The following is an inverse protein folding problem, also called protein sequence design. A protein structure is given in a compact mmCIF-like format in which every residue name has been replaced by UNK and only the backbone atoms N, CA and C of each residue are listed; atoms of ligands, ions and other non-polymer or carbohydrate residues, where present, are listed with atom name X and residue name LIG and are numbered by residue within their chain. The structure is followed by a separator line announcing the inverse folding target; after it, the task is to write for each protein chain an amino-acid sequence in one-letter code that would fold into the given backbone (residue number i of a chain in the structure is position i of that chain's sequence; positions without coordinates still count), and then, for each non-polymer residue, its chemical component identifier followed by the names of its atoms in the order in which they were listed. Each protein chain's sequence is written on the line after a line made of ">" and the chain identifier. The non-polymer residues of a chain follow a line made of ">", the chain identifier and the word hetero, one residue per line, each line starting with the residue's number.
data_IF_706999581634
#
_entry.id   IF_706999581634
#
_cell.length_a   1.000
_cell.length_b   1.000
_cell.length_c   1.000
_cell.angle_alpha   90.00
_cell.angle_beta   90.00
_cell.angle_gamma   90.00
#
_symmetry.space_group_name_H-M   'P 1'
#
loop_
_entity.id
_entity.type
_entity.pdbx_description
1 polymer ?
#
# COMPACT_ATOMS: atom_id res chain seq x y z
N UNK A 1 18.42 20.51 -10.20
CA UNK A 1 17.85 21.36 -10.75
C UNK A 1 18.95 21.82 -11.37
N UNK A 2 18.39 21.97 -12.80
CA UNK A 2 19.53 22.49 -13.66
C UNK A 2 18.71 24.09 -13.60
N UNK A 3 19.52 25.04 -13.68
CA UNK A 3 19.43 26.25 -13.54
C UNK A 3 20.58 27.69 -14.27
N UNK A 4 19.99 28.25 -15.76
CA UNK A 4 21.20 28.73 -16.33
C UNK A 4 21.26 30.47 -15.79
N UNK A 5 20.43 30.58 -14.74
CA UNK A 5 20.63 32.21 -14.44
C UNK A 5 19.99 33.65 -15.30
N UNK A 6 19.04 33.43 -15.57
CA UNK A 6 18.25 34.25 -16.45
C UNK A 6 18.72 35.62 -17.35
N UNK A 7 19.26 36.17 -16.15
CA UNK A 7 19.99 37.61 -16.21
C UNK A 7 21.69 36.99 -17.40
N UNK A 8 22.25 36.32 -16.46
CA UNK A 8 23.59 36.08 -17.02
C UNK A 8 23.34 35.30 -18.68
N UNK A 9 22.12 34.49 -18.65
CA UNK A 9 21.94 33.70 -19.52
C UNK A 9 21.57 34.52 -20.90
N UNK A 10 20.24 35.48 -20.76
CA UNK A 10 19.66 35.88 -21.83
C UNK A 10 20.73 37.34 -22.39
N UNK A 11 21.44 38.12 -21.18
CA UNK A 11 21.97 38.93 -21.47
C UNK A 11 23.74 39.08 -21.37
N UNK A 12 24.69 38.40 -21.03
CA UNK A 12 25.69 37.69 -20.77
C UNK A 12 26.28 37.04 -21.76
N UNK A 13 25.32 36.53 -23.07
CA UNK A 13 25.80 35.25 -23.25
C UNK A 13 26.61 33.77 -22.59
N UNK A 14 26.27 33.76 -21.46
CA UNK A 14 26.70 33.21 -20.63
C UNK A 14 25.63 31.48 -20.83
N UNK A 15 26.56 30.43 -20.79
CA UNK A 15 26.37 29.19 -21.60
C UNK A 15 26.43 27.95 -20.55
N UNK A 16 27.19 28.57 -19.12
CA UNK A 16 27.38 27.73 -17.88
C UNK A 16 25.67 27.31 -17.10
N UNK A 17 26.08 25.82 -17.29
CA UNK A 17 24.48 25.91 -15.74
C UNK A 17 25.12 25.22 -14.77
N UNK A 18 24.34 26.21 -13.90
CA UNK A 18 24.85 25.57 -12.33
C UNK A 18 23.43 23.80 -12.47
N UNK A 19 24.27 23.05 -12.30
CA UNK A 19 23.72 21.83 -11.58
C UNK A 19 24.08 21.75 -10.28
N UNK A 20 22.83 21.09 -9.37
CA UNK A 20 22.88 21.31 -8.25
C UNK A 20 21.41 20.41 -7.70
N UNK A 21 21.73 19.73 -6.33
CA UNK A 21 20.05 19.34 -5.70
C UNK A 21 20.00 20.39 -4.83
N UNK A 22 18.52 20.05 -4.98
CA UNK A 22 18.00 21.53 -3.73
C UNK A 22 17.07 20.72 -3.12
N UNK A 23 16.59 20.56 -1.98
CA UNK A 23 15.47 20.24 -1.47
C UNK A 23 14.81 21.89 -1.03
N UNK A 24 13.22 21.54 -1.39
CA UNK A 24 12.70 22.45 -1.15
C UNK A 24 12.55 22.27 0.50
N UNK A 25 12.42 23.60 1.50
CA UNK A 25 11.63 23.35 2.66
C UNK A 25 10.52 23.73 2.83
N UNK A 26 10.15 24.67 4.03
CA UNK A 26 8.85 25.26 3.69
C UNK A 26 8.51 26.56 3.35
N UNK A 27 7.38 26.89 2.75
CA UNK A 27 7.08 27.79 2.02
C UNK A 27 8.08 27.78 0.25
N UNK A 28 8.06 26.38 -0.37
CA UNK A 28 9.35 26.84 -1.39
C UNK A 28 10.65 27.60 -0.90
N UNK A 29 11.09 27.72 -0.15
CA UNK A 29 12.50 28.44 0.47
C UNK A 29 13.29 27.16 0.28
N UNK A 30 14.72 27.26 0.18
CA UNK A 30 15.65 26.22 -0.04
C UNK A 30 16.03 25.91 1.49
N UNK A 31 16.16 24.76 1.51
CA UNK A 31 16.88 24.09 3.12
C UNK A 31 18.32 24.34 2.59
N UNK A 32 18.70 25.40 3.69
CA UNK A 32 20.61 25.02 3.73
C UNK A 32 21.09 23.86 4.71
N UNK A 33 21.86 23.85 3.74
CA UNK A 33 22.68 22.28 3.93
C UNK A 33 24.61 22.66 3.50
N UNK A 34 25.08 22.20 4.56
CA UNK A 34 26.55 21.87 4.40
C UNK A 34 26.97 20.52 4.57
N UNK A 35 28.14 20.18 3.55
CA UNK A 35 28.45 18.72 3.38
C UNK A 35 27.70 18.50 2.07
N UNK A 36 28.15 16.58 2.27
CA UNK A 36 28.35 16.28 0.74
C UNK A 36 26.40 15.57 1.29
N UNK A 37 26.24 15.29 -0.19
CA UNK A 37 24.41 14.88 -0.07
C UNK A 37 24.68 13.80 0.34
N UNK A 38 25.89 12.77 -0.98
CA UNK A 38 26.10 11.39 -0.83
C UNK A 38 26.50 10.60 0.28
N UNK A 39 26.99 11.44 1.55
CA UNK A 39 26.65 10.49 2.69
C UNK A 39 25.57 9.98 4.00
N UNK A 40 24.79 10.94 3.21
CA UNK A 40 23.05 11.01 3.59
C UNK A 40 22.36 9.88 3.52
N UNK A 41 21.62 9.11 4.14
CA UNK A 41 21.06 8.46 3.66
C UNK A 41 19.85 9.19 2.45
N UNK A 42 19.56 8.56 1.52
CA UNK A 42 18.91 9.28 0.37
C UNK A 42 16.98 8.70 0.56
N UNK A 43 17.24 7.24 1.40
CA UNK A 43 15.22 7.09 1.38
C UNK A 43 14.69 8.28 2.28
N UNK A 44 13.54 8.11 1.42
CA UNK A 44 12.17 9.08 1.71
C UNK A 44 11.89 8.45 2.74
N UNK A 45 11.99 7.98 4.44
CA UNK A 45 11.47 7.55 5.33
C UNK A 45 11.09 9.03 6.57
N UNK A 46 10.11 8.75 7.42
CA UNK A 46 9.77 9.44 8.35
C UNK A 46 9.75 8.51 9.28
N UNK A 47 9.57 9.45 10.47
CA UNK A 47 9.12 8.39 12.39
C UNK A 47 7.73 8.00 12.05
N UNK A 48 7.39 6.85 12.92
CA UNK A 48 6.15 6.08 13.31
C UNK A 48 5.47 7.53 13.46
N UNK A 49 3.79 7.55 13.40
CA UNK A 49 3.22 8.34 13.47
C UNK A 49 3.29 9.87 12.67
N UNK A 50 4.21 9.76 11.94
CA UNK A 50 4.41 11.03 11.01
C UNK A 50 3.12 11.04 9.64
N UNK A 51 1.89 12.17 9.60
CA UNK A 51 1.32 12.27 8.63
C UNK A 51 2.11 13.15 7.25
N UNK A 52 1.77 12.48 6.24
CA UNK A 52 2.18 13.34 4.89
C UNK A 52 1.00 13.75 3.89
N UNK A 53 1.36 14.98 3.78
CA UNK A 53 0.46 16.27 3.26
C UNK A 53 -0.60 15.08 1.85
N UNK A 54 -1.61 15.98 1.43
CA UNK A 54 -2.17 15.45 0.31
C UNK A 54 -2.37 16.89 -0.71
N UNK A 55 -2.12 17.13 -2.04
CA UNK A 55 -2.52 17.86 -2.93
C UNK A 55 -4.09 17.78 -3.16
N UNK A 56 -4.99 19.02 -2.23
CA UNK A 56 -6.13 18.72 -2.90
C UNK A 56 -6.60 18.79 -4.23
N UNK A 57 -6.30 19.32 -4.83
CA UNK A 57 -5.97 19.49 -6.33
C UNK A 57 -6.00 18.57 -6.90
N UNK A 58 -4.84 17.41 -7.17
CA UNK A 58 -4.86 16.05 -7.37
C UNK A 58 -4.84 14.95 -7.24
N UNK A 59 -5.85 14.95 -5.99
CA UNK A 59 -5.73 13.53 -4.85
C UNK A 59 -4.19 12.68 -4.95
N UNK A 60 -3.03 13.33 -4.67
CA UNK A 60 -2.23 12.99 -4.67
C UNK A 60 -1.25 13.11 -3.21
N UNK A 61 -0.57 12.16 -2.84
CA UNK A 61 0.20 12.34 -1.60
C UNK A 61 1.61 13.38 -1.95
N UNK A 62 1.73 13.89 -1.27
CA UNK A 62 3.12 15.10 -0.92
C UNK A 62 4.02 14.34 0.09
N UNK A 63 5.27 14.14 -0.13
CA UNK A 63 6.28 13.68 0.89
C UNK A 63 6.58 14.77 1.57
N UNK A 64 5.93 15.92 1.67
CA UNK A 64 5.99 16.86 3.21
C UNK A 64 4.98 16.55 4.74
N UNK A 65 5.56 16.11 5.98
CA UNK A 65 5.35 16.04 7.29
C UNK A 65 4.14 16.98 7.31
N UNK A 66 3.07 16.96 8.04
CA UNK A 66 2.18 17.55 8.65
C UNK A 66 1.44 17.37 9.81
N UNK A 67 0.70 18.23 10.51
CA UNK A 67 -0.20 17.31 11.71
C UNK A 67 -1.32 16.98 11.24
N UNK A 68 -1.37 15.57 12.33
CA UNK A 68 -2.07 14.44 11.52
C UNK A 68 -3.70 15.38 11.92
N UNK A 69 -4.11 16.15 12.07
CA UNK A 69 -5.27 17.13 12.54
C UNK A 69 -5.65 18.14 10.92
N UNK A 70 -4.58 18.01 10.06
CA UNK A 70 -4.19 18.66 8.74
C UNK A 70 -4.63 17.83 7.73
N UNK A 71 -5.24 18.11 6.60
CA UNK A 71 -5.68 16.90 5.50
C UNK A 71 -4.20 16.27 4.96
N UNK A 72 -4.55 14.96 5.05
CA UNK A 72 -2.87 14.26 4.73
C UNK A 72 -3.53 13.15 4.10
N UNK A 73 -3.17 12.09 3.01
CA UNK A 73 -2.95 10.87 2.16
C UNK A 73 -2.26 9.97 3.09
N UNK A 74 -1.54 9.97 3.85
CA UNK A 74 -1.16 8.95 4.54
C UNK A 74 -0.35 8.68 6.03
N UNK A 75 -0.35 8.15 6.41
CA UNK A 75 0.32 8.31 7.66
C UNK A 75 1.51 6.86 8.06
N UNK A 76 2.75 7.47 8.37
CA UNK A 76 3.98 6.11 8.22
C UNK A 76 3.48 5.29 10.21
N UNK A 77 3.90 4.43 10.03
CA UNK A 77 3.37 3.36 10.80
C UNK A 77 4.74 2.37 11.19
N UNK A 78 6.17 2.84 9.97
CA UNK A 78 7.57 1.96 10.61
C UNK A 78 8.11 2.94 9.24
N UNK A 79 9.21 2.14 9.38
CA UNK A 79 10.49 1.80 8.32
C UNK A 79 11.10 0.51 8.15
N UNK A 80 11.14 0.10 7.46
CA UNK A 80 12.20 -1.02 7.00
C UNK A 80 13.33 -0.85 6.52
N UNK A 81 14.57 -1.77 7.08
CA UNK A 81 15.73 -1.00 6.18
C UNK A 81 16.19 -2.41 5.77
N UNK A 82 16.18 -2.47 4.23
CA UNK A 82 16.71 -3.28 3.81
C UNK A 82 17.88 -4.07 3.25
N UNK A 83 19.09 -3.12 3.98
CA UNK A 83 20.38 -3.39 4.01
C UNK A 83 20.98 -4.14 5.31
N UNK A 84 20.10 -4.72 6.33
CA UNK A 84 19.98 -5.58 7.27
C UNK A 84 19.60 -6.68 6.96
N UNK A 85 19.43 -7.42 5.82
CA UNK A 85 19.19 -8.37 5.18
C UNK A 85 19.97 -8.85 3.97
N UNK A 86 20.39 -7.70 2.92
CA UNK A 86 20.43 -7.47 1.76
C UNK A 86 21.48 -6.27 1.61
N UNK A 87 22.47 -6.91 2.32
CA UNK A 87 24.19 -6.25 3.00
C UNK A 87 24.72 -5.86 1.63
N UNK A 88 24.90 -6.52 0.31
CA UNK A 88 26.19 -6.60 -0.36
C UNK A 88 25.15 -5.42 -1.84
N UNK A 89 24.03 -5.76 -1.97
CA UNK A 89 23.37 -5.68 -3.71
C UNK A 89 21.72 -5.15 -3.51
N UNK A 90 21.20 -4.61 -4.32
CA UNK A 90 20.24 -4.57 -4.32
C UNK A 90 19.11 -5.74 -4.75
N UNK A 91 18.46 -6.78 -3.70
CA UNK A 91 18.00 -7.57 -4.36
C UNK A 91 16.86 -7.36 -5.46
N UNK A 92 16.11 -8.60 -5.90
CA UNK A 92 15.33 -8.97 -6.82
C UNK A 92 13.79 -8.27 -6.48
N UNK A 93 13.22 -7.48 -7.44
CA UNK A 93 11.93 -6.78 -6.74
C UNK A 93 10.92 -7.43 -5.63
N UNK A 94 10.74 -8.99 -6.59
CA UNK A 94 9.78 -9.84 -5.79
C UNK A 94 10.42 -10.13 -3.91
N UNK A 95 11.38 -10.23 -4.38
CA UNK A 95 12.45 -10.58 -2.66
C UNK A 95 12.14 -9.30 -1.78
N UNK A 96 12.81 -8.18 -2.65
CA UNK A 96 12.11 -6.62 -1.86
C UNK A 96 10.90 -7.08 -1.39
N UNK A 97 9.85 -6.82 -1.83
CA UNK A 97 8.28 -7.13 -1.77
C UNK A 97 7.85 -8.09 -0.94
N UNK A 98 8.60 -9.23 -0.83
CA UNK A 98 8.18 -9.81 0.00
C UNK A 98 8.86 -9.85 1.89
N UNK A 99 10.09 -9.40 1.59
CA UNK A 99 10.44 -8.85 2.73
C UNK A 99 10.25 -7.23 3.76
N UNK A 100 9.73 -6.72 2.95
CA UNK A 100 9.55 -4.99 3.36
C UNK A 100 8.03 -5.68 3.92
N UNK A 101 6.88 -6.26 2.77
CA UNK A 101 5.21 -6.80 3.44
C UNK A 101 5.81 -7.29 4.28
N UNK A 102 6.54 -8.28 5.11
CA UNK A 102 6.02 -9.35 6.24
C UNK A 102 6.31 -8.07 7.38
N UNK A 103 7.59 -7.26 7.23
CA UNK A 103 8.04 -6.32 7.99
C UNK A 103 7.26 -5.12 8.53
N UNK A 104 7.00 -4.67 7.46
CA UNK A 104 5.54 -3.58 7.42
C UNK A 104 4.30 -3.79 8.15
N UNK A 105 3.86 -5.32 7.54
CA UNK A 105 2.69 -6.05 8.44
C UNK A 105 2.64 -6.04 9.66
N UNK A 106 3.63 -6.41 10.20
CA UNK A 106 4.05 -6.77 11.77
C UNK A 106 4.04 -5.27 12.50
N UNK A 107 4.81 -4.08 11.89
CA UNK A 107 4.75 -3.15 12.44
C UNK A 107 4.04 -2.00 12.70
N UNK A 108 3.37 -2.40 11.34
CA UNK A 108 1.46 -1.61 11.47
C UNK A 108 0.51 -2.36 12.21
N UNK A 109 0.47 -3.39 12.42
CA UNK A 109 -0.69 -4.28 13.18
C UNK A 109 -0.20 -4.27 14.46
N UNK A 110 1.52 -3.55 15.32
CA UNK A 110 1.55 -3.65 16.19
C UNK A 110 1.18 -1.33 16.47
N UNK A 111 1.50 -0.70 15.74
CA UNK A 111 1.47 0.49 15.66
C UNK A 111 -0.57 0.96 16.02
N UNK A 112 -0.77 -0.05 14.81
CA UNK A 112 -2.79 0.14 15.13
C UNK A 112 -3.20 -0.69 16.49
N UNK A 113 -2.80 -1.35 17.07
CA UNK A 113 -2.80 -2.32 18.24
C UNK A 113 -3.91 -1.41 19.42
N UNK A 114 -5.20 -1.25 19.90
CA UNK A 114 -5.89 -2.90 19.55
C UNK A 114 -6.68 -3.43 18.23
N UNK A 115 -6.59 -2.11 17.36
CA UNK A 115 -7.66 -2.08 16.29
C UNK A 115 -6.14 -3.02 14.80
N UNK A 116 -7.77 -4.03 14.45
CA UNK A 116 -6.90 -4.37 12.69
C UNK A 116 -6.65 -4.02 12.06
N UNK A 117 -5.45 -3.87 11.12
CA UNK A 117 -5.96 -3.27 9.91
C UNK A 117 -6.90 -3.45 9.03
N UNK A 118 -7.27 -5.05 8.21
CA UNK A 118 -8.06 -5.36 8.32
C UNK A 118 -9.54 -5.20 8.52
N UNK A 119 -9.94 -5.06 9.78
CA UNK A 119 -10.95 -4.37 9.97
C UNK A 119 -11.47 -2.66 9.74
N UNK A 120 -10.54 -2.03 9.62
CA UNK A 120 -10.69 -0.27 8.68
C UNK A 120 -10.78 -0.77 7.27
N UNK A 121 -10.88 0.54 6.83
CA UNK A 121 -10.81 0.68 4.98
C UNK A 121 -9.75 1.27 4.87
N UNK A 122 -8.67 1.10 5.65
CA UNK A 122 -7.17 1.62 4.95
C UNK A 122 -6.51 0.54 4.70
N UNK A 123 -5.44 0.83 4.00
CA UNK A 123 -4.65 -0.03 3.44
C UNK A 123 -3.16 0.05 3.52
N UNK A 124 -2.71 -1.13 3.85
CA UNK A 124 -0.96 -0.82 3.85
C UNK A 124 -0.07 -0.60 2.73
N UNK A 125 0.66 0.79 2.55
CA UNK A 125 1.59 1.03 1.34
C UNK A 125 2.65 0.95 2.12
N UNK A 126 3.80 0.64 0.67
CA UNK A 126 5.01 0.70 1.05
C UNK A 126 5.94 0.57 -0.63
N UNK A 127 6.92 1.05 -0.92
CA UNK A 127 7.61 1.27 -2.11
C UNK A 127 8.57 -0.18 -1.97
N UNK A 128 8.57 -0.64 -3.14
CA UNK A 128 10.35 -1.14 -3.50
C UNK A 128 11.09 -0.13 -3.59
N UNK A 129 12.84 -0.40 -3.43
CA UNK A 129 13.74 0.36 -3.91
C UNK A 129 14.07 0.35 -5.49
N UNK A 130 14.05 0.86 -6.24
CA UNK A 130 14.77 1.09 -7.46
C UNK A 130 16.66 1.42 -7.72
N UNK A 131 16.85 0.70 -8.75
CA UNK A 131 18.65 0.48 -9.10
C UNK A 131 19.26 1.97 -8.84
N UNK A 132 18.24 2.86 -8.85
CA UNK A 132 18.56 4.12 -8.71
C UNK A 132 18.89 5.05 -7.84
N UNK A 133 17.71 4.59 -7.02
CA UNK A 133 17.68 5.11 -5.82
C UNK A 133 18.85 3.98 -4.73
N UNK A 134 18.66 3.03 -4.66
CA UNK A 134 19.80 1.93 -4.36
C UNK A 134 21.68 2.95 -4.59
N UNK A 135 21.65 3.06 -5.55
CA UNK A 135 22.72 3.49 -6.34
C UNK A 135 23.47 5.04 -5.19
N UNK A 136 22.05 5.68 -5.26
CA UNK A 136 22.05 7.06 -4.84
C UNK A 136 21.97 7.04 -3.00
N UNK A 137 21.92 5.73 -2.47
CA UNK A 137 22.43 5.50 -0.93
C UNK A 137 21.25 5.01 -0.34
N UNK A 138 20.01 4.94 -0.68
CA UNK A 138 18.70 4.02 0.14
C UNK A 138 18.70 2.90 0.28
N UNK A 139 18.48 2.90 1.57
CA UNK A 139 18.56 1.75 2.42
C UNK A 139 17.31 1.09 2.46
N UNK A 140 16.43 2.49 3.51
CA UNK A 140 15.11 2.16 4.26
C UNK A 140 13.94 2.61 3.56
N UNK A 141 13.28 1.79 3.58
CA UNK A 141 11.74 2.36 2.89
C UNK A 141 10.52 2.45 4.18
N UNK A 142 9.56 3.62 4.33
CA UNK A 142 8.16 3.55 4.77
C UNK A 142 7.25 2.76 4.41
N UNK A 143 6.82 2.44 5.70
CA UNK A 143 5.82 1.25 5.79
C UNK A 143 4.64 2.46 6.43
N UNK A 144 3.60 2.86 5.50
CA UNK A 144 2.45 3.77 5.62
C UNK A 144 1.46 2.95 5.37
N UNK A 145 -0.07 3.60 6.48
CA UNK A 145 -1.41 3.81 6.05
C UNK A 145 -2.07 4.65 5.03
N UNK A 146 -2.98 4.49 4.49
CA UNK A 146 -4.08 5.50 3.67
C UNK A 146 -5.03 5.18 3.29
N UNK A 147 -6.16 5.33 2.23
CA UNK A 147 -7.47 5.01 1.91
C UNK A 147 -7.07 5.59 0.12
N UNK A 148 -7.31 4.67 -0.74
CA UNK A 148 -7.09 4.63 -2.40
C UNK A 148 -8.80 5.19 -2.55
N UNK A 149 -9.11 5.87 -3.26
CA UNK A 149 -10.17 5.96 -4.39
C UNK A 149 -11.03 5.11 -5.06
N UNK A 150 -9.67 4.29 -5.82
CA UNK A 150 -10.30 3.66 -6.59
C UNK A 150 -9.58 3.57 -8.14
N UNK A 151 -9.31 5.00 -8.74
CA UNK A 151 -9.25 5.69 -9.67
C UNK A 151 -7.72 6.27 -9.66
N UNK A 152 -6.96 5.46 -9.09
CA UNK A 152 -5.52 5.87 -8.72
C UNK A 152 -5.36 7.29 -8.04
N UNK A 153 -6.30 7.57 -7.44
CA UNK A 153 -6.04 8.90 -6.37
C UNK A 153 -6.45 8.16 -4.75
N UNK A 154 -5.93 9.50 -4.22
CA UNK A 154 -6.01 9.27 -2.48
C UNK A 154 -6.87 10.07 -1.84
N UNK A 155 -7.70 9.23 -0.83
CA UNK A 155 -8.91 10.03 0.07
C UNK A 155 -7.99 10.79 1.05
N UNK A 156 -8.59 11.54 1.74
CA UNK A 156 -8.03 13.01 2.26
C UNK A 156 -8.63 12.26 3.80
N UNK A 157 -7.48 12.17 4.52
CA UNK A 157 -7.42 11.97 6.22
C UNK A 157 -7.57 12.73 7.21
N UNK A 158 -7.93 13.04 7.74
CA UNK A 158 -8.07 13.89 8.87
C UNK A 158 -7.75 13.13 9.95
N UNK A 159 -7.37 13.91 11.46
CA UNK A 159 -6.45 12.76 12.49
C UNK A 159 -5.59 11.88 12.35
N UNK A 160 -5.07 11.06 13.54
CA UNK A 160 -4.54 10.11 13.45
C UNK A 160 -5.86 8.39 13.62
N UNK A 161 -4.45 8.09 12.63
CA UNK A 161 -5.32 6.47 12.27
C UNK A 161 -5.14 5.97 14.05
N UNK A 162 -4.35 6.20 14.81
CA UNK A 162 -4.61 5.80 15.82
C UNK A 162 -6.01 6.08 16.69
N UNK A 163 -6.44 7.65 16.32
CA UNK A 163 -7.70 8.49 17.18
C UNK A 163 -9.15 8.11 16.14
N UNK A 164 -9.71 9.15 15.96
CA UNK A 164 -11.34 9.25 15.30
C UNK A 164 -11.09 10.01 13.89
N UNK A 165 -10.35 8.87 13.47
CA UNK A 165 -9.98 9.72 11.62
C UNK A 165 -11.57 9.45 10.77
N UNK A 166 -11.20 10.37 10.35
CA UNK A 166 -11.87 10.59 8.98
C UNK A 166 -11.69 10.35 7.70
N UNK A 167 -12.55 9.71 6.56
CA UNK A 167 -11.74 9.55 5.26
C UNK A 167 -12.88 10.36 4.70
N UNK A 168 -12.33 11.37 3.55
CA UNK A 168 -13.28 12.07 3.07
C UNK A 168 -14.37 12.37 3.79
N UNK A 169 -14.55 13.20 4.90
CA UNK A 169 -14.83 14.13 6.15
C UNK A 169 -15.90 12.84 7.00
N UNK A 170 -15.78 11.50 6.50
CA UNK A 170 -16.56 10.17 7.32
C UNK A 170 -15.65 9.62 8.05
N UNK A 171 -16.34 9.22 9.33
CA UNK A 171 -15.83 8.30 10.29
C UNK A 171 -15.56 6.80 9.56
N UNK A 172 -14.16 6.24 10.24
CA UNK A 172 -14.21 5.10 9.16
C UNK A 172 -15.17 4.26 9.63
N UNK A 173 -15.52 3.25 8.95
CA UNK A 173 -16.52 2.42 8.95
C UNK A 173 -15.92 0.94 9.89
N UNK A 174 -16.47 1.01 11.31
CA UNK A 174 -16.17 -0.54 11.50
C UNK A 174 -17.29 -1.22 11.02
N UNK A 175 -16.65 -2.38 10.21
CA UNK A 175 -17.54 -3.29 9.88
C UNK A 175 -18.01 -4.40 10.96
N UNK A 176 -19.29 -4.20 10.23
CA UNK A 176 -20.10 -5.18 11.58
C UNK A 176 -19.16 -6.44 12.13
N UNK A 177 -18.95 -7.00 13.04
CA UNK A 177 -18.37 -7.77 13.83
C UNK A 177 -19.90 -9.00 13.26
N UNK A 178 -19.85 -9.54 12.40
CA UNK A 178 -20.87 -10.63 12.57
C UNK A 178 -20.52 -11.72 13.73
N UNK A 179 -21.25 -11.95 14.63
CA UNK A 179 -21.19 -12.83 15.66
C UNK A 179 -21.09 -14.10 14.90
N UNK A 180 -20.03 -15.19 15.06
CA UNK A 180 -19.25 -16.30 14.57
C UNK A 180 -20.84 -17.09 14.88
N UNK A 181 -21.51 -17.49 13.89
CA UNK A 181 -22.51 -18.10 14.39
C UNK A 181 -21.84 -19.64 14.29
N UNK A 182 -21.77 -20.13 15.74
CA UNK A 182 -21.00 -22.13 16.15
C UNK A 182 -22.73 -22.16 16.25
N UNK A 183 -23.08 -22.32 14.92
CA UNK A 183 -24.70 -22.82 14.84
C UNK A 183 -24.27 -24.15 14.23
N UNK A 184 -24.09 -25.44 15.29
CA UNK A 184 -23.63 -26.79 14.84
C UNK A 184 -24.85 -26.88 13.84
N UNK A 185 -23.86 -27.05 12.43
CA UNK A 185 -25.16 -28.18 11.44
C UNK A 185 -26.00 -28.74 11.61
N UNK A 186 -27.33 -28.66 12.12
CA UNK A 186 -27.86 -29.95 12.43
C UNK A 186 -28.48 -30.62 11.51
N UNK A 187 -27.83 -31.71 11.27
CA UNK A 187 -28.15 -32.82 10.31
C UNK A 187 -29.22 -33.27 10.87
N UNK A 188 -30.33 -32.60 10.40
CA UNK A 188 -32.05 -33.38 10.34
C UNK A 188 -32.47 -32.97 9.15
N UNK A 189 -32.62 -34.52 8.48
CA UNK A 189 -32.92 -35.11 7.64
C UNK A 189 -33.24 -34.95 5.83
N UNK A 190 -32.27 -35.12 5.54
CA UNK A 190 -32.51 -35.89 3.77
C UNK A 190 -33.03 -37.23 3.61
N UNK A 191 -34.36 -37.20 3.76
CA UNK A 191 -35.22 -37.99 3.59
C UNK A 191 -35.37 -38.42 1.85
N UNK A 192 -34.09 -39.22 1.14
CA UNK A 192 -34.71 -39.71 0.36
C UNK A 192 -35.89 -40.61 0.02
N UNK A 193 -36.74 -40.19 -1.09
CA UNK A 193 -37.96 -40.78 -1.33
C UNK A 193 -37.63 -42.04 -2.34
N UNK A 194 -37.95 -43.50 -1.96
CA UNK A 194 -37.86 -44.34 -2.49
C UNK A 194 -38.28 -44.19 -4.67
N UNK A 195 -38.31 -43.97 -5.45
CA UNK A 195 -39.25 -44.18 -6.22
C UNK A 195 -39.25 -45.82 -6.94
N UNK A 196 -40.30 -45.75 -7.22
CA UNK A 196 -41.04 -47.06 -6.85
C UNK A 196 -41.02 -46.99 -8.93
N UNK A 197 -40.98 -48.56 -9.23
CA UNK A 197 -40.45 -48.89 -10.44
C UNK A 197 -41.83 -49.72 -10.78
N UNK A 198 -42.38 -49.38 -12.15
CA UNK A 198 -43.62 -50.55 -12.43
C UNK A 198 -44.26 -49.38 -13.35
N UNK A 199 -44.19 -49.95 -14.93
CA UNK A 199 -43.94 -51.04 -15.48
C UNK A 199 -44.16 -50.56 -17.32
N UNK A 200 -43.11 -50.98 -17.98
CA UNK A 200 -43.50 -51.07 -19.64
C UNK A 200 -42.82 -49.76 -20.45
N UNK A 201 -42.05 -50.33 -21.46
CA UNK A 201 -41.86 -51.12 -22.25
C UNK A 201 -41.04 -51.08 -23.35
N UNK A 202 -39.98 -51.48 -23.43
CA UNK A 202 -39.18 -52.67 -24.14
C UNK A 202 -38.80 -51.45 -25.80
N UNK A 203 -37.36 -51.24 -25.87
CA UNK A 203 -36.31 -51.24 -27.20
C UNK A 203 -35.33 -50.39 -27.31
N UNK A 204 -33.80 -50.72 -27.53
CA UNK A 204 -33.22 -51.41 -28.02
C UNK A 204 -31.21 -51.27 -27.57
N UNK A 205 -30.54 -52.02 -27.08
CA UNK A 205 -29.39 -52.11 -27.46
C UNK A 205 -28.27 -50.38 -27.50
N UNK A 206 -27.51 -50.64 -26.56
CA UNK A 206 -26.01 -50.63 -26.51
C UNK A 206 -25.63 -50.18 -25.07
N UNK A 207 -24.76 -51.07 -24.84
CA UNK A 207 -23.31 -51.05 -23.94
C UNK A 207 -22.44 -49.57 -23.99
N UNK A 208 -22.12 -49.13 -23.33
CA UNK A 208 -20.39 -49.23 -22.37
C UNK A 208 -20.41 -47.82 -21.47
N UNK A 209 -20.32 -47.69 -20.33
CA UNK A 209 -19.41 -47.31 -19.40
C UNK A 209 -19.60 -45.99 -19.26
N UNK A 210 -20.03 -45.26 -18.21
CA UNK A 210 -19.98 -44.51 -17.71
C UNK A 210 -18.40 -44.15 -16.97
N UNK A 211 -17.86 -42.75 -17.06
CA UNK A 211 -16.98 -42.11 -16.16
C UNK A 211 -17.53 -40.76 -16.19
N UNK A 212 -17.57 -39.88 -14.89
CA UNK A 212 -18.03 -38.75 -14.19
C UNK A 212 -16.85 -38.20 -14.61
N UNK A 213 -16.80 -36.82 -15.26
CA UNK A 213 -16.00 -35.87 -15.22
C UNK A 213 -17.01 -34.39 -15.20
N UNK A 214 -16.69 -34.12 -14.23
CA UNK A 214 -16.92 -32.76 -13.58
C UNK A 214 -15.81 -31.82 -14.14
N UNK A 215 -16.21 -30.98 -14.81
CA UNK A 215 -15.58 -29.83 -15.48
C UNK A 215 -15.36 -28.60 -13.96
N UNK A 216 -14.20 -28.40 -13.44
CA UNK A 216 -13.80 -27.31 -12.54
C UNK A 216 -13.25 -26.40 -13.81
N UNK A 217 -13.93 -24.92 -13.75
CA UNK A 217 -13.63 -24.20 -14.83
C UNK A 217 -13.75 -22.19 -14.17
N UNK A 218 -12.66 -22.10 -13.20
CA UNK A 218 -12.37 -20.16 -13.24
C UNK A 218 -13.40 -19.67 -12.79
N UNK A 219 -12.98 -19.22 -11.84
CA UNK A 219 -12.45 -17.46 -11.83
C UNK A 219 -12.64 -17.12 -10.38
N UNK A 220 -11.52 -16.62 -9.39
CA UNK A 220 -11.72 -15.03 -9.25
C UNK A 220 -9.94 -15.05 -9.19
#
# INVERSE_FOLDING_TARGET
>A
MLWSGDRAWRQAGERRMLCGLQLPGPNNQQALFKGKVADLDQSKVWPAGTCLAIDSNTNQPVDVPVDCTAPHAMEVTGTVNLAEKFPNALPAEPEQDAYIKDNCTRMTDAYLAPVKLRTTTLTLIYPTLSLSSWSAGSREVACSIGATLGNGGWATLVNSAKGPLLINGQPRYRRPTFPRSDSPCRRSRCRCRPHNPRLRSRRSRSRRRATSTCPINSRW
#
